data_IF_992295328247
#
_entry.id   IF_992295328247
#
_cell.length_a   1.000
_cell.length_b   1.000
_cell.length_c   1.000
_cell.angle_alpha   90.00
_cell.angle_beta   90.00
_cell.angle_gamma   90.00
#
_symmetry.space_group_name_H-M   'P 1'
#
loop_
_entity.id
_entity.type
_entity.pdbx_description
1 polymer ?
#
# COMPACT_ATOMS: atom_id res chain seq x y z
N UNK A 1 -9.62 14.87 -37.94
CA UNK A 1 -10.39 13.89 -37.09
C UNK A 1 -9.59 12.76 -36.42
N UNK A 2 -9.22 13.60 -35.00
CA UNK A 2 -7.90 12.99 -34.51
C UNK A 2 -8.44 11.72 -33.81
N UNK A 3 -7.70 10.30 -34.38
CA UNK A 3 -7.87 8.83 -34.29
C UNK A 3 -7.18 9.36 -32.38
N UNK A 4 -8.32 9.65 -31.21
CA UNK A 4 -7.49 9.59 -30.53
C UNK A 4 -7.36 7.72 -29.77
N UNK A 5 -6.19 7.16 -30.37
CA UNK A 5 -5.59 6.47 -29.74
C UNK A 5 -5.66 5.76 -28.98
N UNK A 6 -6.47 5.03 -27.76
CA UNK A 6 -6.93 4.43 -26.89
C UNK A 6 -5.90 3.89 -26.09
N UNK A 7 -5.32 3.52 -24.78
CA UNK A 7 -4.34 2.42 -24.67
C UNK A 7 -4.58 1.31 -24.60
N UNK A 8 -4.51 0.39 -24.95
CA UNK A 8 -5.14 -0.89 -24.77
C UNK A 8 -5.56 -1.49 -23.40
N UNK A 9 -6.72 -2.30 -23.18
CA UNK A 9 -7.08 -2.42 -21.50
C UNK A 9 -5.34 -4.18 -20.89
N UNK A 10 -5.23 -4.12 -21.60
CA UNK A 10 -4.02 -5.17 -21.30
C UNK A 10 -2.56 -4.33 -21.48
N UNK A 11 -1.46 -4.79 -20.22
CA UNK A 11 -0.37 -4.01 -19.63
C UNK A 11 0.42 -4.20 -21.86
N UNK A 12 0.52 -2.51 -22.13
CA UNK A 12 1.34 -2.48 -23.07
C UNK A 12 2.67 -1.31 -22.69
N UNK A 13 3.46 -1.35 -22.14
CA UNK A 13 4.00 -0.58 -21.66
C UNK A 13 5.37 0.22 -22.64
N UNK A 14 5.93 -0.74 -23.73
CA UNK A 14 6.73 -0.07 -24.96
C UNK A 14 5.54 1.04 -25.37
N UNK A 15 4.00 0.89 -26.10
CA UNK A 15 3.30 1.53 -26.45
C UNK A 15 3.04 3.13 -25.54
N UNK A 16 2.89 2.47 -24.03
CA UNK A 16 3.12 3.94 -23.05
C UNK A 16 4.20 4.51 -23.05
N UNK A 17 5.09 4.55 -22.92
CA UNK A 17 6.43 4.48 -22.89
C UNK A 17 7.00 5.42 -24.36
N UNK A 18 6.39 5.11 -25.68
CA UNK A 18 6.92 5.55 -26.97
C UNK A 18 6.43 7.15 -26.84
N UNK A 19 4.69 7.27 -26.41
CA UNK A 19 4.00 8.10 -26.21
C UNK A 19 4.06 9.51 -26.10
N UNK A 20 4.30 8.90 -24.19
CA UNK A 20 4.36 9.56 -23.04
C UNK A 20 5.92 10.49 -22.79
N UNK A 21 6.62 9.70 -22.92
CA UNK A 21 8.34 10.38 -22.55
C UNK A 21 8.83 11.29 -22.51
N UNK A 22 8.57 11.71 -24.10
CA UNK A 22 8.78 13.10 -24.74
C UNK A 22 8.35 13.86 -23.96
N UNK A 23 6.78 13.30 -23.39
CA UNK A 23 6.17 14.77 -22.64
C UNK A 23 6.49 15.12 -20.92
N UNK A 24 7.31 14.01 -20.52
CA UNK A 24 7.09 14.19 -18.95
C UNK A 24 6.55 13.56 -18.30
N UNK A 25 5.29 13.06 -18.91
CA UNK A 25 4.14 12.21 -17.99
C UNK A 25 4.37 11.01 -17.94
N UNK A 26 5.72 10.42 -18.25
CA UNK A 26 5.93 9.33 -18.24
C UNK A 26 7.61 9.73 -17.77
N UNK A 27 8.13 9.09 -16.61
CA UNK A 27 9.54 8.76 -16.41
C UNK A 27 10.19 7.24 -16.12
N UNK A 28 11.19 7.34 -16.70
CA UNK A 28 11.45 5.89 -16.02
C UNK A 28 12.98 5.98 -15.76
N UNK A 29 13.18 4.61 -14.92
CA UNK A 29 14.42 4.50 -14.30
C UNK A 29 15.34 5.70 -12.92
N UNK A 30 14.38 6.06 -12.80
CA UNK A 30 14.52 7.39 -11.88
C UNK A 30 14.73 7.10 -10.54
N UNK A 31 15.98 7.46 -9.90
CA UNK A 31 16.00 6.91 -9.01
C UNK A 31 15.42 7.87 -7.94
N UNK A 32 15.31 6.65 -6.35
CA UNK A 32 14.68 7.31 -5.46
C UNK A 32 14.50 9.23 -5.03
N UNK A 33 15.80 9.58 -4.70
CA UNK A 33 15.90 10.59 -4.50
C UNK A 33 15.97 11.62 -5.59
N UNK A 34 15.72 11.42 -6.92
CA UNK A 34 15.17 12.31 -7.79
C UNK A 34 13.86 12.62 -7.97
N UNK A 35 13.08 11.12 -7.81
CA UNK A 35 11.70 11.54 -7.60
C UNK A 35 11.12 12.17 -6.41
N UNK A 36 11.41 11.74 -4.98
CA UNK A 36 11.54 12.41 -4.06
C UNK A 36 11.89 14.05 -4.17
N UNK A 37 12.65 14.59 -4.81
CA UNK A 37 13.47 15.77 -5.31
C UNK A 37 11.66 16.53 -6.24
N UNK A 38 11.45 15.59 -7.35
CA UNK A 38 10.14 15.81 -7.89
C UNK A 38 8.94 16.00 -7.54
N UNK A 39 8.60 14.89 -6.50
CA UNK A 39 7.12 15.05 -5.85
C UNK A 39 7.41 15.67 -4.64
N UNK A 40 8.27 16.56 -4.09
CA UNK A 40 8.29 17.32 -2.56
C UNK A 40 6.80 18.65 -2.55
N UNK A 41 6.05 18.11 -1.67
CA UNK A 41 4.76 19.08 -1.35
C UNK A 41 3.80 18.35 -2.45
N UNK A 42 3.99 17.11 -3.14
CA UNK A 42 2.73 15.98 -3.54
C UNK A 42 2.82 15.11 -3.21
N UNK A 43 1.34 14.63 -3.20
CA UNK A 43 0.45 13.53 -2.63
C UNK A 43 0.60 12.12 -3.71
N UNK A 44 1.93 11.66 -3.62
CA UNK A 44 2.17 10.36 -4.51
C UNK A 44 0.93 9.15 -4.34
N UNK A 45 0.54 8.15 -5.14
CA UNK A 45 -0.29 7.31 -5.20
C UNK A 45 1.04 6.27 -5.59
N UNK A 46 1.40 5.29 -4.55
CA UNK A 46 2.15 3.82 -4.69
C UNK A 46 1.70 2.85 -5.08
N UNK A 47 1.61 2.93 -6.61
CA UNK A 47 1.30 1.29 -7.08
C UNK A 47 2.14 0.24 -6.93
N UNK A 48 1.94 -0.90 -6.51
CA UNK A 48 2.17 -2.26 -6.32
C UNK A 48 1.93 -3.27 -6.80
N UNK A 49 2.26 -4.26 -7.60
CA UNK A 49 1.87 -5.36 -7.55
C UNK A 49 1.27 -6.32 -6.77
N UNK A 50 -0.05 -6.96 -6.39
CA UNK A 50 -0.62 -7.48 -4.94
C UNK A 50 -1.41 -8.65 -6.06
N UNK A 51 -2.23 -8.95 -6.94
CA UNK A 51 -3.38 -10.01 -6.60
C UNK A 51 -2.58 -11.46 -7.34
N UNK A 52 -2.01 -11.12 -8.19
CA UNK A 52 -0.90 -12.31 -8.25
C UNK A 52 0.10 -12.75 -7.16
N UNK A 53 0.78 -12.07 -6.45
CA UNK A 53 1.91 -11.66 -5.28
C UNK A 53 0.81 -12.40 -4.21
N UNK A 54 -0.46 -12.20 -4.05
CA UNK A 54 -1.93 -12.95 -2.93
C UNK A 54 -2.03 -13.79 -2.96
N UNK A 55 -1.92 -14.41 -4.18
CA UNK A 55 -2.75 -15.90 -4.41
C UNK A 55 -1.78 -16.63 -4.29
N UNK A 56 -2.13 -18.38 -3.83
CA UNK A 56 -1.46 -19.83 -4.36
C UNK A 56 -1.09 -20.13 -5.38
N UNK A 57 -0.70 -21.23 -5.62
CA UNK A 57 -0.50 -22.19 -6.81
C UNK A 57 -1.79 -22.27 -7.26
N UNK A 58 -2.52 -22.29 -6.05
CA UNK A 58 -4.28 -23.20 -7.08
C UNK A 58 -5.06 -21.50 -7.13
N UNK A 59 -4.18 -20.54 -7.42
CA UNK A 59 -4.34 -19.01 -7.74
C UNK A 59 -5.99 -18.53 -6.45
N UNK A 60 -6.04 -19.30 -5.28
CA UNK A 60 -6.59 -18.58 -4.24
C UNK A 60 -5.59 -17.61 -3.71
N UNK A 61 -6.65 -16.84 -2.76
CA UNK A 61 -6.20 -15.40 -1.94
C UNK A 61 -5.89 -16.34 -1.05
N UNK A 62 -4.40 -16.06 -0.31
CA UNK A 62 -3.74 -16.39 1.00
C UNK A 62 -3.12 -15.76 1.66
N UNK A 63 -3.34 -15.19 3.11
CA UNK A 63 -3.21 -14.27 4.05
C UNK A 63 -1.99 -13.83 4.17
N UNK A 64 -1.38 -15.04 4.49
CA UNK A 64 0.32 -14.91 4.25
C UNK A 64 1.04 -14.36 2.99
N UNK A 65 0.43 -14.74 2.03
CA UNK A 65 1.42 -14.02 0.48
C UNK A 65 0.95 -12.73 0.37
N UNK A 66 -0.66 -12.36 0.86
CA UNK A 66 -1.01 -11.21 1.24
C UNK A 66 -0.20 -9.95 1.74
N UNK A 67 -0.05 -10.51 2.87
CA UNK A 67 0.62 -9.84 4.34
C UNK A 67 2.03 -9.72 3.31
N UNK A 68 3.09 -10.38 2.81
CA UNK A 68 4.17 -10.41 2.09
C UNK A 68 4.00 -8.92 1.39
N UNK A 69 3.18 -9.18 0.07
CA UNK A 69 2.57 -8.27 -0.78
C UNK A 69 2.73 -6.82 -0.35
N UNK A 70 1.87 -6.50 1.01
CA UNK A 70 1.72 -5.69 1.61
C UNK A 70 3.11 -4.66 2.58
N UNK A 71 3.70 -5.69 2.73
CA UNK A 71 4.86 -5.28 3.83
C UNK A 71 5.92 -4.88 3.16
N UNK A 72 5.67 -5.40 1.48
CA UNK A 72 6.54 -4.95 0.61
C UNK A 72 6.29 -3.13 -0.26
N UNK A 73 5.24 -3.22 -0.09
CA UNK A 73 4.51 -1.89 0.04
C UNK A 73 4.70 -0.99 0.77
N UNK A 74 4.53 -1.22 2.16
CA UNK A 74 4.66 -0.84 3.36
C UNK A 74 6.24 -0.62 3.31
N UNK A 75 7.62 -1.22 3.24
CA UNK A 75 8.71 -0.71 3.05
C UNK A 75 8.94 0.26 2.09
N UNK A 76 8.45 0.24 0.28
CA UNK A 76 8.61 1.16 -0.21
C UNK A 76 8.04 2.60 -0.14
N UNK A 77 6.55 2.77 1.03
CA UNK A 77 6.07 3.48 1.82
C UNK A 77 6.73 4.43 2.56
N UNK A 78 7.68 3.54 3.69
CA UNK A 78 8.90 4.21 4.22
C UNK A 78 9.84 4.73 3.99
N UNK A 79 10.09 3.94 2.73
CA UNK A 79 11.67 4.83 2.07
C UNK A 79 10.89 6.14 1.20
N UNK A 80 9.69 6.48 0.72
CA UNK A 80 9.89 7.63 0.51
C UNK A 80 9.14 8.72 1.65
N UNK A 81 8.86 7.86 2.64
CA UNK A 81 8.31 8.75 3.90
C UNK A 81 9.93 9.37 4.58
N UNK A 82 10.84 8.66 4.46
CA UNK A 82 12.25 8.82 4.44
C UNK A 82 12.47 9.79 4.05
N UNK A 83 12.45 10.19 2.51
CA UNK A 83 12.72 10.64 1.38
C UNK A 83 11.88 12.23 1.60
N UNK A 84 10.99 12.19 2.06
CA UNK A 84 10.21 13.78 2.35
C UNK A 84 9.14 13.62 1.70
N UNK A 85 8.64 12.36 0.92
CA UNK A 85 7.57 12.39 -0.07
C UNK A 85 6.11 11.65 0.95
N UNK A 86 5.24 12.24 0.56
CA UNK A 86 3.75 11.71 1.36
C UNK A 86 3.23 10.36 -0.24
N UNK A 87 3.92 9.46 0.15
CA UNK A 87 2.82 8.11 -0.67
C UNK A 87 1.61 7.22 0.22
N UNK A 88 0.85 7.29 -0.72
CA UNK A 88 -0.22 6.81 0.03
C UNK A 88 -0.29 5.29 -0.59
N UNK A 89 -0.36 3.99 -0.06
CA UNK A 89 -0.46 2.62 -0.75
C UNK A 89 -2.07 2.06 -0.56
N UNK A 90 -2.20 1.84 -1.31
CA UNK A 90 -4.03 1.37 -1.58
C UNK A 90 -3.68 -0.10 -1.07
N UNK A 91 -2.58 -0.71 -1.45
CA UNK A 91 -2.36 -2.35 -0.96
C UNK A 91 -1.96 -2.35 0.14
N UNK A 92 -1.29 -1.76 1.26
CA UNK A 92 -1.05 -1.59 2.63
C UNK A 92 -2.36 -1.51 3.27
N UNK A 93 -3.25 -0.67 2.83
CA UNK A 93 -4.70 -0.19 3.48
C UNK A 93 -5.66 -1.80 2.83
N UNK A 94 -5.78 -1.92 1.94
CA UNK A 94 -6.72 -2.99 1.93
C UNK A 94 -6.49 -4.04 2.21
N UNK A 95 -4.77 -4.61 2.52
CA UNK A 95 -4.60 -6.14 3.51
C UNK A 95 -4.85 -5.48 4.66
N UNK A 96 -4.58 -4.40 5.88
CA UNK A 96 -5.06 -4.07 6.87
C UNK A 96 -6.66 -4.04 6.74
N UNK A 97 -7.67 -4.23 6.22
CA UNK A 97 -9.20 -4.54 5.92
C UNK A 97 -9.09 -5.78 5.97
N UNK A 98 -8.95 -6.41 5.12
CA UNK A 98 -8.64 -8.59 4.44
C UNK A 98 -8.41 -8.76 6.32
N UNK A 99 -7.46 -8.23 6.40
CA UNK A 99 -6.54 -9.01 7.65
C UNK A 99 -7.25 -9.34 8.93
N UNK A 100 -8.48 -8.15 9.18
CA UNK A 100 -9.17 -7.96 10.00
C UNK A 100 -10.02 -8.96 10.31
N UNK A 101 -10.53 -9.33 9.01
CA UNK A 101 -11.32 -10.78 9.27
C UNK A 101 -11.21 -11.62 7.53
N UNK A 102 -10.23 -12.72 7.93
CA UNK A 102 -9.36 -12.83 6.55
C UNK A 102 -10.71 -13.55 5.86
N UNK A 103 -11.23 -14.45 6.76
CA UNK A 103 -12.25 -16.03 6.19
C UNK A 103 -13.85 -14.96 5.92
N UNK A 104 -13.60 -13.62 6.15
CA UNK A 104 -15.17 -13.15 5.69
C UNK A 104 -15.28 -13.27 4.09
N UNK A 105 -16.31 -13.07 3.57
CA UNK A 105 -16.58 -13.25 2.20
C UNK A 105 -16.97 -11.85 2.08
N UNK A 106 -17.09 -10.58 2.55
CA UNK A 106 -17.45 -8.90 2.73
C UNK A 106 -16.77 -8.35 2.14
N UNK A 107 -15.41 -8.97 1.68
CA UNK A 107 -14.41 -8.54 1.02
C UNK A 107 -13.63 -9.07 0.33
N UNK A 108 -14.59 -9.36 -0.90
CA UNK A 108 -13.03 -10.31 -1.89
C UNK A 108 -12.03 -9.74 -2.34
N UNK A 109 -10.78 -10.44 -1.85
CA UNK A 109 -9.74 -9.77 -2.25
C UNK A 109 -9.56 -9.67 -3.84
N UNK A 110 -9.93 -10.56 -4.02
CA UNK A 110 -9.33 -10.95 -6.13
C UNK A 110 -10.71 -10.41 -6.61
N UNK A 111 -11.66 -9.35 -5.70
CA UNK A 111 -12.58 -8.51 -7.13
C UNK A 111 -11.51 -7.62 -7.51
N UNK A 112 -11.15 -7.57 -8.42
CA UNK A 112 -10.59 -6.10 -9.21
C UNK A 112 -11.59 -5.26 -9.62
N UNK A 113 -13.07 -5.66 -9.62
CA UNK A 113 -13.57 -4.20 -9.91
C UNK A 113 -14.16 -3.47 -8.43
N UNK A 114 -14.15 -3.93 -7.49
CA UNK A 114 -14.32 -3.45 -6.19
C UNK A 114 -12.97 -2.59 -6.22
N UNK A 115 -12.10 -3.13 -6.08
CA UNK A 115 -11.07 -2.82 -5.89
C UNK A 115 -10.68 -1.73 -6.41
N UNK A 116 -10.75 -1.67 -7.65
CA UNK A 116 -10.82 -0.60 -8.86
C UNK A 116 -11.69 0.40 -8.79
N UNK A 117 -12.91 0.44 -8.12
CA UNK A 117 -13.57 1.85 -7.73
C UNK A 117 -13.10 2.38 -6.45
N UNK A 118 -12.79 1.27 -5.61
CA UNK A 118 -12.86 1.69 -4.15
C UNK A 118 -11.01 2.48 -3.99
N UNK A 119 -10.15 2.32 -4.79
CA UNK A 119 -8.70 3.19 -5.25
C UNK A 119 -8.83 4.11 -6.42
N UNK A 120 -10.11 4.71 -7.03
CA UNK A 120 -10.75 5.23 -7.88
C UNK A 120 -10.27 6.79 -7.31
N UNK A 121 -10.61 7.11 -5.98
CA UNK A 121 -10.57 8.49 -5.47
C UNK A 121 -9.18 8.75 -5.18
N UNK A 122 -8.67 7.43 -4.24
CA UNK A 122 -7.22 7.79 -4.09
C UNK A 122 -6.34 8.50 -4.95
N UNK A 123 -5.90 7.32 -6.29
CA UNK A 123 -5.82 7.95 -7.53
C UNK A 123 -6.08 9.09 -8.43
N UNK A 124 -7.46 9.97 -7.87
CA UNK A 124 -8.12 10.83 -8.26
C UNK A 124 -7.27 12.16 -8.02
N UNK A 125 -6.97 12.21 -6.40
CA UNK A 125 -6.52 13.05 -5.68
C UNK A 125 -5.10 12.95 -5.66
N UNK A 126 -3.84 11.87 -6.10
CA UNK A 126 -2.60 12.17 -6.23
C UNK A 126 -2.14 12.30 -7.47
N UNK A 127 -1.10 13.52 -7.33
CA UNK A 127 -0.33 14.46 -8.14
C UNK A 127 0.47 13.48 -8.83
N UNK A 128 1.01 12.07 -8.38
CA UNK A 128 1.76 11.31 -9.30
C UNK A 128 1.22 10.07 -9.42
N UNK A 129 1.27 9.15 -10.18
CA UNK A 129 1.50 7.87 -9.73
C UNK A 129 3.53 6.92 -9.33
N UNK A 130 3.46 6.75 -8.79
CA UNK A 130 5.03 6.15 -8.49
C UNK A 130 4.74 4.69 -8.45
N UNK A 131 5.69 4.01 -8.94
CA UNK A 131 5.90 2.69 -9.36
C UNK A 131 7.36 2.16 -9.10
N UNK A 132 7.33 1.57 -7.79
CA UNK A 132 8.59 0.57 -7.30
C UNK A 132 8.35 -0.38 -8.35
N UNK A 133 10.32 -0.99 -8.26
CA UNK A 133 10.73 -2.02 -9.26
C UNK A 133 10.41 -3.41 -8.72
N UNK A 134 9.19 -3.67 -8.06
CA UNK A 134 8.88 -4.63 -7.40
C UNK A 134 8.59 -5.73 -8.37
N UNK A 135 8.89 -7.24 -7.90
CA UNK A 135 8.42 -8.08 -9.45
C UNK A 135 7.02 -8.41 -9.48
N UNK A 136 7.05 -8.73 -10.67
CA UNK A 136 5.51 -8.61 -11.24
C UNK A 136 5.17 -7.52 -11.70
N UNK A 137 5.52 -5.93 -11.33
CA UNK A 137 4.98 -4.65 -11.79
C UNK A 137 4.54 -4.71 -13.07
N UNK A 138 4.95 -5.27 -14.36
CA UNK A 138 5.30 -4.71 -15.66
C UNK A 138 4.06 -5.43 -16.08
N UNK A 139 3.71 -6.79 -15.56
CA UNK A 139 2.43 -7.74 -15.81
C UNK A 139 1.00 -7.58 -14.68
N UNK A 140 1.36 -6.37 -14.16
CA UNK A 140 -0.26 -6.14 -12.82
C UNK A 140 -1.47 -5.35 -13.51
N UNK A 141 -2.27 -5.86 -14.04
CA UNK A 141 -3.54 -5.53 -14.66
C UNK A 141 -3.99 -4.28 -14.08
N UNK A 142 -3.74 -4.31 -12.27
CA UNK A 142 -4.00 -2.62 -11.76
C UNK A 142 -2.97 -1.93 -11.67
N UNK A 143 -1.37 -2.17 -11.81
CA UNK A 143 -0.57 -0.41 -11.93
C UNK A 143 -1.42 -0.49 -13.52
N UNK A 144 -1.28 -1.09 -14.47
CA UNK A 144 -1.56 -0.71 -15.67
C UNK A 144 -2.50 0.17 -15.43
N UNK A 145 -3.47 0.08 -15.56
CA UNK A 145 -5.11 0.49 -15.23
C UNK A 145 -4.56 1.98 -14.11
N UNK A 146 -4.23 2.01 -13.35
CA UNK A 146 -3.56 2.80 -12.44
C UNK A 146 -2.54 4.37 -13.28
N UNK A 147 -1.81 3.54 -14.35
CA UNK A 147 -0.34 4.35 -15.12
C UNK A 147 -1.53 5.12 -16.58
N UNK A 148 -2.44 4.09 -16.93
CA UNK A 148 -3.25 4.61 -17.87
C UNK A 148 -3.95 5.62 -17.29
N UNK A 149 -4.62 5.47 -16.23
CA UNK A 149 -5.73 6.26 -15.94
C UNK A 149 -5.01 7.58 -15.41
N UNK A 150 -3.77 7.98 -14.64
CA UNK A 150 -3.14 8.68 -14.78
C UNK A 150 -2.58 9.70 -15.94
N UNK A 151 -2.14 9.24 -16.96
CA UNK A 151 -1.80 9.41 -17.88
C UNK A 151 -2.71 10.08 -18.50
N UNK A 152 -3.78 9.65 -18.84
CA UNK A 152 -5.06 9.74 -19.29
C UNK A 152 -5.54 11.37 -18.69
N UNK A 153 -5.21 11.50 -17.38
CA UNK A 153 -5.32 12.65 -16.63
C UNK A 153 -4.31 14.05 -16.52
N UNK A 154 -3.50 13.35 -17.05
CA UNK A 154 -2.02 14.61 -17.35
C UNK A 154 -1.61 14.57 -15.60
N UNK A 155 -2.16 13.31 -15.00
CA UNK A 155 -1.14 12.86 -13.67
C UNK A 155 0.37 12.56 -14.16
N UNK A 156 1.71 12.65 -13.60
CA UNK A 156 2.76 12.15 -13.58
C UNK A 156 2.55 10.65 -13.67
N UNK A 157 3.52 9.76 -14.22
CA UNK A 157 3.69 8.35 -13.86
C UNK A 157 5.14 8.37 -13.45
N UNK A 158 5.90 7.45 -12.30
CA UNK A 158 7.43 7.70 -12.13
C UNK A 158 7.00 6.52 -11.78
N UNK A 159 8.59 5.77 -12.76
CA UNK A 159 8.94 4.08 -12.67
C UNK A 159 10.45 4.40 -11.88
N UNK A 160 10.25 4.24 -10.55
CA UNK A 160 11.98 4.01 -9.60
C UNK A 160 12.51 3.02 -10.78
N UNK A 161 13.67 3.42 -10.64
CA UNK A 161 15.06 2.45 -11.56
C UNK A 161 14.84 1.09 -10.05
N UNK A 162 15.18 0.06 -10.78
CA UNK A 162 16.05 -0.99 -9.36
C UNK A 162 17.06 -0.34 -9.10
N UNK A 163 17.16 -0.35 -8.20
CA UNK A 163 18.61 -0.20 -7.46
C UNK A 163 19.80 -1.26 -7.55
N UNK A 164 20.55 -1.06 -8.12
CA UNK A 164 22.01 -1.51 -8.07
C UNK A 164 21.79 -2.86 -7.26
N UNK A 165 21.74 -4.63 -6.96
CA UNK A 165 21.91 -5.15 -6.27
C UNK A 165 23.07 -4.35 -4.83
N UNK A 166 23.58 -4.01 -4.04
CA UNK A 166 24.52 -3.35 -3.38
C UNK A 166 25.43 -4.95 -3.10
N UNK A 167 26.25 -4.94 -2.65
CA UNK A 167 27.15 -5.97 -2.29
C UNK A 167 26.56 -6.20 -0.96
N UNK A 168 26.28 -7.91 -1.02
CA UNK A 168 25.65 -8.12 -0.36
C UNK A 168 25.79 -7.90 1.41
N UNK A 169 24.55 -7.26 1.83
CA UNK A 169 24.88 -6.66 3.20
C UNK A 169 25.57 -7.52 3.85
N UNK A 170 26.73 -7.27 4.79
CA UNK A 170 27.69 -8.17 5.27
C UNK A 170 26.65 -8.98 6.68
N UNK A 171 26.42 -9.94 6.48
CA UNK A 171 25.80 -10.93 7.79
C UNK A 171 25.43 -10.00 8.85
N UNK A 172 23.99 -10.46 9.87
CA UNK A 172 24.21 -9.74 10.81
C UNK A 172 25.60 -9.70 11.64
N UNK A 173 25.74 -8.64 12.16
CA UNK A 173 26.85 -8.70 13.38
C UNK A 173 26.14 -9.43 14.66
N UNK A 174 26.38 -10.74 14.49
CA UNK A 174 26.47 -11.41 15.93
C UNK A 174 27.54 -11.15 16.96
N UNK A 175 27.47 -9.85 17.36
CA UNK A 175 28.07 -9.05 18.41
C UNK A 175 26.67 -9.40 19.58
N UNK A 176 26.98 -10.18 20.16
CA UNK A 176 25.60 -10.34 21.35
C UNK A 176 26.15 -9.82 22.18
N UNK A 177 25.98 -8.87 22.83
CA UNK A 177 26.19 -7.84 24.16
C UNK A 177 26.49 -8.87 25.37
N UNK A 178 28.17 -8.82 25.31
CA UNK A 178 28.39 -9.61 26.59
C UNK A 178 27.50 -9.42 28.21
N UNK A 179 27.49 -10.63 28.87
CA UNK A 179 26.99 -10.76 29.79
C UNK A 179 27.10 -9.43 30.75
N UNK A 180 26.03 -8.69 31.40
CA UNK A 180 26.19 -8.44 32.39
C UNK A 180 26.13 -8.60 33.43
N UNK A 181 27.28 -7.61 34.25
CA UNK A 181 27.87 -8.32 35.36
C UNK A 181 27.04 -8.68 36.82
N UNK A 182 26.64 -9.83 37.07
CA UNK A 182 25.81 -10.16 37.67
C UNK A 182 25.75 -9.63 39.68
N UNK A 183 25.21 -8.48 39.76
CA UNK A 183 25.36 -7.63 40.80
C UNK A 183 23.67 -8.21 41.59
N UNK A 184 24.63 -8.75 42.89
CA UNK A 184 23.86 -9.00 43.80
C UNK A 184 22.95 -8.27 44.57
N UNK A 185 21.79 -8.24 44.72
CA UNK A 185 21.36 -7.18 45.42
C UNK A 185 20.42 -7.87 46.65
N UNK A 186 21.02 -7.28 47.73
CA UNK A 186 20.04 -7.94 49.04
C UNK A 186 18.94 -7.62 49.00
N UNK A 187 18.13 -8.91 49.40
CA UNK A 187 16.65 -8.87 49.79
C UNK A 187 16.15 -7.84 50.63
N UNK A 188 15.75 -6.93 50.70
CA UNK A 188 14.82 -5.87 51.57
C UNK A 188 13.62 -6.08 51.71
N UNK A 189 13.38 -7.13 53.08
CA UNK A 189 11.80 -7.48 53.14
C UNK A 189 10.98 -5.78 52.94
N UNK A 190 10.11 -5.57 52.51
CA UNK A 190 8.91 -4.47 52.65
C UNK A 190 7.96 -4.85 52.96
N UNK A 191 7.46 -4.87 54.31
CA UNK A 191 5.73 -4.92 54.80
C UNK A 191 4.88 -4.56 53.59
N UNK A 192 3.77 -5.15 53.18
CA UNK A 192 2.63 -4.59 52.44
C UNK A 192 1.95 -4.01 53.43
N UNK A 193 1.61 -2.39 53.31
CA UNK A 193 -0.02 -1.45 53.58
C UNK A 193 -0.50 -1.14 52.61
N UNK A 194 -1.60 -1.74 52.62
CA UNK A 194 -2.81 -1.64 52.00
C UNK A 194 -3.34 -0.91 51.93
N UNK A 195 -3.52 0.74 51.06
CA UNK A 195 -4.29 1.24 50.96
C UNK A 195 -4.60 1.21 49.70
N UNK A 196 -6.31 1.30 49.76
CA UNK A 196 -7.36 1.06 48.30
C UNK A 196 -7.65 1.82 47.69
N UNK A 197 -7.81 2.58 46.39
CA UNK A 197 -7.98 3.70 45.79
C UNK A 197 -9.05 2.77 44.68
N UNK A 198 -10.33 3.51 44.36
CA UNK A 198 -11.73 3.05 43.66
C UNK A 198 -11.25 3.04 42.21
N UNK A 199 -12.29 1.93 42.03
CA UNK A 199 -11.57 1.51 40.28
C UNK A 199 -12.93 2.44 39.67
N UNK A 200 -12.51 3.18 39.09
CA UNK A 200 -13.49 3.95 37.82
C UNK A 200 -13.95 3.07 36.54
N UNK A 201 -15.22 2.71 36.56
CA UNK A 201 -15.86 2.37 35.73
C UNK A 201 -15.92 2.75 34.31
N UNK A 202 -15.29 2.54 33.33
CA UNK A 202 -15.42 3.04 31.70
C UNK A 202 -16.67 2.36 31.31
N UNK A 203 -17.37 3.76 30.94
CA UNK A 203 -19.10 3.50 30.55
C UNK A 203 -18.61 3.56 29.08
N UNK A 204 -18.65 2.53 28.56
CA UNK A 204 -18.95 2.13 26.91
C UNK A 204 -19.82 2.48 26.62
N UNK A 205 -20.07 3.60 25.47
CA UNK A 205 -21.89 3.78 24.82
C UNK A 205 -21.81 2.88 24.40
N UNK A 206 -23.20 2.88 24.53
CA UNK A 206 -24.24 2.20 23.61
C UNK A 206 -24.69 2.51 22.17
N UNK A 207 -23.81 1.84 21.02
CA UNK A 207 -24.33 1.91 19.67
C UNK A 207 -25.84 2.14 19.56
N UNK A 208 -26.10 3.48 18.74
CA UNK A 208 -27.39 3.20 18.45
C UNK A 208 -27.58 3.01 17.07
N UNK A 209 -28.73 1.94 16.71
CA UNK A 209 -29.25 1.40 15.32
C UNK A 209 -28.93 2.28 14.13
N UNK A 210 -28.76 1.65 13.26
CA UNK A 210 -28.37 2.76 12.03
C UNK A 210 -30.05 2.64 11.41
N UNK A 211 -30.63 3.86 11.10
CA UNK A 211 -32.03 3.77 10.40
C UNK A 211 -31.87 3.08 8.83
N UNK A 212 -32.93 2.70 9.13
CA UNK A 212 -33.38 1.57 7.32
C UNK A 212 -33.43 2.33 6.38
N UNK A 213 -32.78 2.12 5.98
CA UNK A 213 -32.99 2.79 4.09
C UNK A 213 -34.39 2.48 3.86
N UNK A 214 -35.30 2.78 3.93
CA UNK A 214 -36.26 2.70 2.57
C UNK A 214 -36.85 3.05 1.23
N UNK A 215 -36.50 1.39 0.69
CA UNK A 215 -36.47 1.91 -0.82
C UNK A 215 -37.80 2.56 -1.55
N UNK A 216 -37.68 3.33 -2.58
CA UNK A 216 -39.02 4.00 -2.76
C UNK A 216 -39.41 2.71 -3.98
N UNK A 217 -41.00 2.00 -3.99
CA UNK A 217 -41.33 1.89 -4.73
C UNK A 217 -41.91 2.26 -5.85
N UNK A 218 -40.81 1.73 -7.14
CA UNK A 218 -40.86 2.27 -8.13
C UNK A 218 -42.04 2.01 -9.13
N UNK A 219 -43.05 2.88 -9.33
CA UNK A 219 -44.21 2.59 -9.89
C UNK A 219 -44.39 2.06 -11.48
N UNK A 220 -45.01 1.29 -12.64
CA UNK A 220 -44.57 1.04 -13.61
C UNK A 220 -45.62 2.07 -14.41
N UNK A 221 -44.90 2.15 -15.71
CA UNK A 221 -46.71 2.88 -16.68
C UNK A 221 -47.50 1.62 -16.95
#
# INVERSE_FOLDING_TARGET
>A
MSMHHRLPRDPDWPQLCARYTGSGLLQRDVALIDAAQLLRGSLAYLATPYTRQSTDDGGRWCPSSSSLAADAAAGWTSRFACAGVTAVSPVVQADAMLQRDPWSDALDPLDETFWSVWCRPLLARCDAVVIPPLPGWEQSAGIWAAARAAVTRQTRVILIAAEPEGPESPAPFSDAPPPLPTTHFPTVSASASRTSAPSAASRVPRRQPVPEYQQPEGGTP
#
